data_IF_359061639179
#
_entry.id   IF_359061639179
#
_cell.length_a   1.000
_cell.length_b   1.000
_cell.length_c   1.000
_cell.angle_alpha   90.00
_cell.angle_beta   90.00
_cell.angle_gamma   90.00
#
_symmetry.space_group_name_H-M   'P 1'
#
loop_
_entity.id
_entity.type
_entity.pdbx_description
1 polymer ?
#
# COMPACT_ATOMS: atom_id res chain seq x y z
N UNK A 1 5.15 23.65 14.62
CA UNK A 1 4.10 22.20 14.93
C UNK A 1 4.69 21.29 14.34
N UNK A 2 6.09 21.37 12.86
CA UNK A 2 6.60 20.26 12.34
C UNK A 2 7.36 19.54 13.39
N UNK A 3 8.66 20.20 13.94
CA UNK A 3 9.00 20.04 15.26
C UNK A 3 8.78 19.63 16.19
N UNK A 4 7.54 20.17 16.60
CA UNK A 4 6.53 18.56 18.18
C UNK A 4 6.64 17.62 17.21
N UNK A 5 6.38 17.16 15.65
CA UNK A 5 5.88 15.89 15.48
C UNK A 5 6.83 15.49 14.96
N UNK A 6 7.85 15.68 14.73
CA UNK A 6 9.11 14.94 14.73
C UNK A 6 9.69 14.62 16.23
N UNK A 7 10.02 15.35 17.42
CA UNK A 7 9.94 14.79 18.65
C UNK A 7 9.43 13.82 19.16
N UNK A 8 8.28 13.70 19.07
CA UNK A 8 6.71 13.16 19.33
C UNK A 8 6.74 11.56 18.68
N UNK A 9 6.87 11.44 17.37
CA UNK A 9 7.43 10.46 16.46
C UNK A 9 8.59 9.32 16.68
N UNK A 10 10.06 10.86 17.11
CA UNK A 10 11.12 9.70 17.04
C UNK A 10 10.93 9.42 18.58
N UNK A 11 10.77 9.92 19.78
CA UNK A 11 10.15 9.30 20.73
C UNK A 11 9.36 7.77 20.42
N UNK A 12 8.04 8.08 19.87
CA UNK A 12 7.23 6.67 19.88
C UNK A 12 7.95 5.91 19.26
N UNK A 13 8.30 5.83 18.11
CA UNK A 13 9.46 5.14 17.67
C UNK A 13 10.75 4.10 18.45
N UNK A 14 11.30 5.01 18.60
CA UNK A 14 12.32 4.66 19.77
C UNK A 14 11.88 3.63 20.46
N UNK A 15 10.34 4.17 21.43
CA UNK A 15 10.13 3.35 22.64
C UNK A 15 10.10 2.20 22.20
N UNK A 16 9.06 1.75 21.12
CA UNK A 16 8.10 1.19 20.17
C UNK A 16 9.06 -0.71 20.14
N UNK A 17 10.03 0.23 19.16
CA UNK A 17 11.01 -0.86 18.47
C UNK A 17 11.91 -1.24 19.61
N UNK A 18 12.86 -0.60 20.55
CA UNK A 18 13.72 -0.41 21.54
C UNK A 18 12.53 -1.80 22.92
N UNK A 19 11.09 -1.66 22.77
CA UNK A 19 10.50 -2.28 23.37
C UNK A 19 10.31 -3.87 23.17
N UNK A 20 10.13 -3.62 21.37
CA UNK A 20 9.57 -5.25 20.94
C UNK A 20 11.27 -5.93 20.99
N UNK A 21 12.18 -5.30 20.55
CA UNK A 21 14.02 -5.63 20.28
C UNK A 21 13.92 -6.27 21.48
N UNK A 22 13.14 -6.25 22.75
CA UNK A 22 13.63 -6.77 23.73
C UNK A 22 13.62 -8.46 24.15
N UNK A 23 12.03 -8.41 23.31
CA UNK A 23 11.59 -9.96 23.04
C UNK A 23 11.76 -10.82 22.03
N UNK A 24 11.73 -9.74 20.53
CA UNK A 24 11.68 -10.52 19.38
C UNK A 24 12.87 -9.46 18.94
N UNK A 25 14.24 -10.51 18.16
CA UNK A 25 15.38 -9.56 17.88
C UNK A 25 15.28 -10.34 15.98
N UNK A 26 14.89 -11.21 15.82
CA UNK A 26 14.44 -11.46 14.68
C UNK A 26 13.40 -11.26 13.12
N UNK A 27 12.71 -10.49 13.63
CA UNK A 27 11.54 -10.11 12.89
C UNK A 27 11.59 -8.71 12.59
N UNK A 28 11.43 -8.70 11.32
CA UNK A 28 11.43 -7.05 10.37
C UNK A 28 10.22 -6.49 11.59
N UNK A 29 11.15 -4.70 11.95
CA UNK A 29 9.47 -4.05 11.97
C UNK A 29 9.15 -3.07 11.00
N UNK A 30 8.47 -3.18 10.87
CA UNK A 30 7.43 -2.40 9.24
C UNK A 30 6.98 -0.93 9.28
N UNK A 31 7.24 -0.42 10.83
CA UNK A 31 6.70 1.31 11.20
C UNK A 31 5.68 0.80 11.56
N UNK A 32 4.52 1.97 10.85
CA UNK A 32 3.29 1.92 11.66
C UNK A 32 2.31 2.26 10.22
N UNK A 33 2.40 1.70 9.35
CA UNK A 33 1.74 2.01 7.74
C UNK A 33 0.81 3.28 7.40
N UNK A 34 2.30 4.58 7.73
CA UNK A 34 1.94 5.85 7.50
C UNK A 34 0.92 6.15 6.17
N UNK A 35 -0.16 7.03 6.92
CA UNK A 35 -1.39 6.92 5.99
C UNK A 35 -1.54 8.75 6.58
N UNK A 36 -2.59 9.48 5.24
CA UNK A 36 -3.03 10.74 4.80
C UNK A 36 -1.63 11.55 5.06
N UNK A 37 -1.51 12.68 5.75
CA UNK A 37 -0.78 13.48 6.49
C UNK A 37 0.95 13.21 6.70
N UNK A 38 0.51 12.28 7.29
CA UNK A 38 1.62 11.43 8.14
C UNK A 38 3.02 10.87 7.18
N UNK A 39 2.51 10.14 6.50
CA UNK A 39 3.44 9.92 5.24
C UNK A 39 3.90 11.39 4.24
N UNK A 40 3.80 12.06 4.29
CA UNK A 40 4.04 13.62 3.33
C UNK A 40 4.36 14.46 4.80
N UNK A 41 4.94 13.87 5.79
CA UNK A 41 5.79 14.65 6.90
C UNK A 41 7.06 14.04 6.97
N UNK A 42 8.06 15.06 6.41
CA UNK A 42 9.67 14.51 6.38
C UNK A 42 9.77 13.99 7.89
N UNK A 43 9.64 14.64 8.85
CA UNK A 43 10.62 14.49 10.24
C UNK A 43 9.54 12.99 10.83
N UNK A 44 8.32 12.79 10.33
CA UNK A 44 7.93 11.35 10.54
C UNK A 44 8.39 10.25 10.20
N UNK A 45 8.47 10.35 8.89
CA UNK A 45 8.76 9.78 7.68
C UNK A 45 10.51 9.19 8.37
N UNK A 46 11.50 10.26 8.40
CA UNK A 46 12.76 10.21 8.86
C UNK A 46 13.29 9.30 10.63
N UNK A 47 12.11 9.59 11.36
CA UNK A 47 11.94 9.08 12.51
C UNK A 47 11.60 7.56 12.62
N UNK A 48 10.44 7.50 11.57
CA UNK A 48 10.34 5.46 11.17
C UNK A 48 11.32 4.86 11.11
N UNK A 49 11.85 5.71 9.82
CA UNK A 49 12.97 5.24 9.19
C UNK A 49 14.45 4.39 10.18
N UNK A 50 14.70 5.96 11.01
CA UNK A 50 15.83 5.80 12.34
C UNK A 50 15.69 4.20 13.26
N UNK A 51 14.43 4.04 13.42
CA UNK A 51 14.08 3.07 14.07
C UNK A 51 13.56 1.71 13.80
N UNK A 52 12.40 2.05 12.68
CA UNK A 52 12.44 0.78 11.97
C UNK A 52 13.48 0.27 10.74
N UNK A 53 13.04 -1.55 10.62
CA UNK A 53 13.80 -2.17 9.35
C UNK A 53 13.02 -1.39 8.01
N UNK A 54 11.60 -1.57 8.31
CA UNK A 54 11.14 -0.89 6.77
C UNK A 54 10.46 0.14 6.91
N UNK A 55 10.38 1.28 6.11
CA UNK A 55 9.00 2.14 5.80
C UNK A 55 7.42 2.03 5.62
N UNK A 56 7.02 1.56 6.28
CA UNK A 56 5.37 1.08 5.43
C UNK A 56 4.40 2.51 5.10
N UNK A 57 3.46 2.57 4.07
CA UNK A 57 2.96 3.47 3.70
C UNK A 57 1.54 3.05 3.41
N UNK A 58 0.37 3.70 3.30
CA UNK A 58 -0.75 3.34 3.21
C UNK A 58 -1.26 4.89 2.28
N UNK A 59 -1.59 3.90 0.73
CA UNK A 59 -1.66 4.81 -0.41
C UNK A 59 -2.79 4.99 -1.34
N UNK A 60 -3.58 6.01 -1.03
CA UNK A 60 -4.73 5.66 -1.48
C UNK A 60 -5.34 6.94 -2.41
N UNK A 61 -6.38 7.15 -3.33
CA UNK A 61 -6.83 8.32 -4.62
C UNK A 61 -5.77 8.25 -5.39
N UNK A 62 -4.75 8.04 -6.14
CA UNK A 62 -4.05 8.06 -7.28
C UNK A 62 -4.06 6.77 -8.01
N UNK A 63 -3.78 7.21 -9.21
CA UNK A 63 -3.62 5.98 -10.73
C UNK A 63 -2.49 5.47 -10.37
N UNK A 64 -1.85 6.11 -9.87
CA UNK A 64 -0.31 5.83 -9.66
C UNK A 64 0.45 6.64 -8.39
N UNK A 65 1.35 6.32 -7.73
CA UNK A 65 2.20 7.06 -6.60
C UNK A 65 2.69 8.25 -7.71
N UNK A 66 2.95 9.51 -7.02
CA UNK A 66 3.58 10.81 -7.46
C UNK A 66 4.86 10.68 -7.40
N UNK A 67 5.40 11.29 -8.29
CA UNK A 67 6.69 11.26 -8.65
C UNK A 67 7.65 11.94 -7.56
N UNK A 68 6.73 13.10 -6.86
CA UNK A 68 7.36 13.97 -5.93
C UNK A 68 7.07 13.07 -4.55
N UNK A 69 6.40 12.81 -4.24
CA UNK A 69 5.82 11.86 -2.94
C UNK A 69 7.45 10.47 -3.02
N UNK A 70 7.49 9.83 -4.47
CA UNK A 70 8.44 8.92 -4.10
C UNK A 70 9.65 9.57 -4.36
N UNK A 71 10.13 10.12 -4.62
CA UNK A 71 11.85 11.08 -4.56
C UNK A 71 11.65 11.40 -3.32
N UNK A 72 10.28 11.92 -2.22
CA UNK A 72 10.75 12.62 -1.75
C UNK A 72 10.75 11.50 -0.20
N UNK A 73 10.08 10.42 -0.12
CA UNK A 73 9.82 8.85 0.27
C UNK A 73 11.26 7.75 0.47
N UNK A 74 12.07 8.01 -0.54
CA UNK A 74 13.42 7.65 -0.95
C UNK A 74 14.39 8.57 -0.58
N UNK A 75 14.41 9.71 -0.30
CA UNK A 75 14.78 10.63 0.76
C UNK A 75 15.06 10.79 1.93
N UNK A 76 14.15 10.76 2.31
CA UNK A 76 13.83 10.56 4.02
C UNK A 76 13.23 9.08 4.46
N UNK A 77 13.93 7.81 3.78
CA UNK A 77 14.10 6.77 4.34
C UNK A 77 15.62 6.46 4.22
N UNK A 78 16.58 7.33 3.59
CA UNK A 78 17.52 7.02 3.48
C UNK A 78 18.13 5.46 3.08
N UNK A 79 18.92 5.26 3.82
CA UNK A 79 19.06 3.53 3.58
C UNK A 79 18.18 2.74 3.59
N UNK A 80 16.52 2.92 4.06
CA UNK A 80 15.89 2.18 4.46
C UNK A 80 14.91 1.54 3.09
N UNK A 81 14.45 0.65 2.65
CA UNK A 81 13.21 0.26 2.23
C UNK A 81 12.71 0.79 2.28
N UNK A 82 11.20 0.43 1.89
CA UNK A 82 9.66 1.02 1.95
C UNK A 82 9.27 -0.16 1.49
N UNK A 83 7.30 0.02 2.03
CA UNK A 83 6.56 -1.03 1.61
C UNK A 83 5.27 -0.40 1.62
N UNK A 84 4.23 -0.44 0.10
CA UNK A 84 3.19 -0.04 0.43
C UNK A 84 2.13 -1.34 0.99
N UNK A 85 1.80 -0.76 2.22
CA UNK A 85 0.87 -1.52 3.14
C UNK A 85 -0.28 -1.63 2.72
N UNK A 86 -1.06 -0.76 1.81
CA UNK A 86 -2.67 -0.11 1.53
C UNK A 86 -2.31 0.47 0.50
N UNK A 87 -3.09 -0.35 -0.42
CA UNK A 87 -3.23 0.32 -1.81
C UNK A 87 -4.77 -0.67 -2.61
N UNK A 88 -5.73 0.46 -3.40
CA UNK A 88 -6.61 -0.34 -3.96
C UNK A 88 -7.52 0.75 -4.81
N UNK A 89 -8.41 0.21 -5.65
CA UNK A 89 -9.84 0.63 -6.85
C UNK A 89 -10.78 -0.21 -5.97
N UNK A 90 -11.73 0.19 -6.56
CA UNK A 90 -13.09 -0.77 -6.46
C UNK A 90 -13.11 -0.42 -8.11
N UNK A 91 -14.65 -1.51 -8.57
CA UNK A 91 -15.13 -1.54 -9.39
C UNK A 91 -16.51 -1.38 -9.81
N UNK A 92 -17.63 -1.31 -10.87
CA UNK A 92 -19.08 -0.67 -10.54
C UNK A 92 -19.71 -2.25 -11.27
N UNK A 93 -18.78 -2.68 -11.44
CA UNK A 93 -19.46 -4.20 -12.23
C UNK A 93 -19.38 -5.66 -10.90
N UNK A 94 -18.91 -5.07 -9.41
CA UNK A 94 -19.15 -5.90 -8.54
C UNK A 94 -20.44 -5.81 -8.11
N UNK A 95 -21.47 -7.04 -7.77
CA UNK A 95 -22.66 -7.03 -7.11
C UNK A 95 -22.71 -7.91 -6.30
N UNK A 96 -23.77 -8.20 -5.01
CA UNK A 96 -24.29 -9.28 -4.01
C UNK A 96 -25.37 -9.40 -3.95
N UNK A 97 -25.80 -10.57 -4.28
CA UNK A 97 -27.44 -11.33 -4.34
C UNK A 97 -28.03 -10.32 -5.50
N UNK A 98 -27.70 -9.88 -6.70
CA UNK A 98 -27.91 -9.12 -7.94
C UNK A 98 -28.07 -7.86 -7.68
N UNK A 99 -27.53 -7.76 -6.28
CA UNK A 99 -27.51 -5.64 -5.96
C UNK A 99 -26.34 -5.11 -6.74
N UNK A 100 -25.89 -4.28 -7.55
CA UNK A 100 -24.95 -3.66 -7.73
C UNK A 100 -23.91 -2.82 -6.29
N UNK A 101 -22.48 -3.07 -5.65
CA UNK A 101 -22.10 -2.58 -4.74
C UNK A 101 -22.45 -1.01 -5.05
N UNK A 102 -22.97 -0.03 -4.45
CA UNK A 102 -22.76 1.26 -4.00
C UNK A 102 -21.20 1.64 -3.98
N UNK A 103 -20.15 1.33 -3.18
CA UNK A 103 -18.71 1.67 -3.50
C UNK A 103 -18.50 3.14 -2.94
N UNK A 104 -19.72 3.34 -1.79
CA UNK A 104 -19.54 4.87 -1.51
C UNK A 104 -17.94 4.84 -0.48
N UNK A 105 -17.61 3.80 0.14
CA UNK A 105 -16.71 4.22 1.16
C UNK A 105 -15.22 4.27 0.52
N UNK A 106 -14.15 4.37 1.41
CA UNK A 106 -12.98 4.09 1.19
C UNK A 106 -12.18 4.77 0.33
N UNK A 107 -10.87 5.36 0.44
CA UNK A 107 -10.18 6.62 -0.34
C UNK A 107 -9.48 5.73 -1.93
N UNK A 108 -9.83 4.71 -2.30
CA UNK A 108 -9.51 3.92 -4.03
C UNK A 108 -10.64 4.81 -4.73
N UNK A 109 -10.61 4.41 -5.57
CA UNK A 109 -11.02 4.77 -7.14
C UNK A 109 -12.24 4.31 -7.53
N UNK A 110 -12.72 4.48 -8.09
CA UNK A 110 -14.10 3.87 -8.85
C UNK A 110 -13.83 3.50 -10.45
N UNK A 111 -13.69 1.97 -10.59
CA UNK A 111 -13.55 1.91 -12.46
C UNK A 111 -14.82 1.33 -12.79
N UNK A 112 -14.65 0.82 -14.11
CA UNK A 112 -15.68 0.20 -14.73
C UNK A 112 -16.17 -1.27 -14.66
N UNK A 113 -14.61 -2.07 -14.23
CA UNK A 113 -14.49 -3.47 -14.28
C UNK A 113 -13.80 -3.81 -13.00
N UNK A 114 -13.39 -5.33 -13.24
CA UNK A 114 -12.74 -5.78 -12.98
C UNK A 114 -11.60 -6.05 -13.28
N UNK A 115 -11.67 -6.12 -14.70
CA UNK A 115 -10.42 -6.06 -15.63
C UNK A 115 -9.38 -5.03 -15.46
N UNK A 116 -10.33 -3.59 -15.52
CA UNK A 116 -9.64 -1.88 -14.69
C UNK A 116 -8.86 -1.89 -13.67
N UNK A 117 -9.20 -2.81 -12.86
CA UNK A 117 -9.01 -3.24 -11.19
C UNK A 117 -7.06 -3.58 -11.29
N UNK A 118 -7.39 -5.00 -12.05
CA UNK A 118 -6.05 -5.37 -12.34
C UNK A 118 -5.22 -4.43 -13.32
N UNK A 119 -5.56 -3.84 -14.17
CA UNK A 119 -4.54 -2.95 -15.10
C UNK A 119 -4.03 -1.81 -14.12
N UNK A 120 -4.80 -1.12 -13.40
CA UNK A 120 -4.46 -0.21 -12.01
C UNK A 120 -3.20 -0.78 -11.18
N UNK A 121 -3.96 -2.02 -10.65
CA UNK A 121 -2.60 -2.95 -10.30
C UNK A 121 -1.59 -3.06 -10.19
N UNK A 122 -1.63 -3.62 -11.82
CA UNK A 122 -0.38 -3.45 -12.47
C UNK A 122 0.85 -2.27 -13.14
N UNK A 123 -0.40 -1.22 -13.30
CA UNK A 123 0.59 0.50 -13.43
C UNK A 123 1.12 0.54 -12.35
N UNK A 124 0.02 0.12 -10.87
CA UNK A 124 0.37 1.23 -9.47
C UNK A 124 1.93 0.47 -9.21
N UNK A 125 2.02 -0.95 -9.25
CA UNK A 125 3.50 -1.49 -9.00
C UNK A 125 3.83 -1.83 -9.69
N UNK A 126 4.14 -1.54 -11.12
CA UNK A 126 4.97 -1.09 -11.99
C UNK A 126 6.00 0.22 -11.48
N UNK A 127 5.16 1.23 -11.34
CA UNK A 127 5.95 2.72 -10.57
C UNK A 127 6.41 2.18 -9.39
N UNK A 128 6.01 1.44 -8.82
CA UNK A 128 6.68 0.99 -7.35
C UNK A 128 7.83 0.46 -7.68
N UNK A 129 8.07 -0.63 -8.43
CA UNK A 129 9.28 -0.98 -9.20
C UNK A 129 10.39 -0.46 -9.36
N UNK A 130 10.29 0.39 -10.17
CA UNK A 130 11.15 1.53 -10.53
C UNK A 130 11.33 2.46 -9.62
N UNK A 131 11.27 2.64 -8.16
CA UNK A 131 11.87 2.94 -6.90
C UNK A 131 12.90 2.36 -7.08
N UNK A 132 13.17 0.90 -7.09
CA UNK A 132 14.13 0.31 -6.76
C UNK A 132 14.38 0.28 -5.11
N UNK A 133 13.41 0.86 -4.07
CA UNK A 133 13.37 0.50 -2.67
C UNK A 133 12.42 0.43 -2.59
N UNK A 134 11.82 0.52 -3.05
CA UNK A 134 10.51 -0.81 -2.47
C UNK A 134 10.55 -2.45 -2.43
N UNK A 135 10.10 -2.49 -1.54
CA UNK A 135 10.42 -4.25 -1.35
C UNK A 135 9.27 -4.70 -1.34
N UNK A 136 7.91 -4.40 -1.82
CA UNK A 136 6.29 -5.20 -1.88
C UNK A 136 5.28 -4.17 -2.07
N UNK A 137 4.39 -4.72 -1.85
CA UNK A 137 2.76 -4.22 -1.60
C UNK A 137 1.77 -5.36 -1.07
N UNK A 138 0.75 -4.56 -0.53
CA UNK A 138 -0.15 -5.57 -0.25
C UNK A 138 -1.80 -4.74 -0.82
N UNK A 139 -2.44 -5.23 -1.24
CA UNK A 139 -3.49 -4.97 -1.87
C UNK A 139 -4.70 -4.98 -0.65
N UNK A 140 -5.66 -3.70 -0.29
CA UNK A 140 -6.24 -4.06 0.39
C UNK A 140 -7.83 -4.17 -0.18
N UNK A 141 -8.42 -5.29 0.02
CA UNK A 141 -8.09 -6.07 1.12
C UNK A 141 -8.40 -7.50 0.68
N UNK A 142 -8.49 -8.80 1.52
CA UNK A 142 -8.80 -9.82 1.26
C UNK A 142 -10.45 -10.01 0.52
N UNK A 143 -11.29 -9.58 1.31
CA UNK A 143 -12.65 -9.64 1.04
C UNK A 143 -13.84 -8.58 0.55
N UNK A 144 -14.23 -8.42 -0.09
CA UNK A 144 -14.82 -7.10 -0.48
C UNK A 144 -15.47 -6.82 1.08
N UNK A 145 -15.68 -5.18 2.04
CA UNK A 145 -16.69 -4.76 3.00
C UNK A 145 -17.95 -4.42 2.79
N UNK A 146 -18.52 -4.19 3.70
CA UNK A 146 -20.09 -4.23 4.06
C UNK A 146 -19.97 -3.52 5.04
N UNK A 147 -20.74 -2.43 4.93
CA UNK A 147 -21.02 -1.39 6.28
C UNK A 147 -22.13 -1.68 6.64
N UNK A 148 -22.42 -1.14 8.14
CA UNK A 148 -23.52 -1.34 9.20
C UNK A 148 -24.87 -1.15 8.44
N UNK A 149 -24.58 -0.36 7.49
CA UNK A 149 -26.47 0.08 7.10
C UNK A 149 -26.43 -0.92 5.57
N UNK A 150 -25.65 -1.77 5.37
CA UNK A 150 -25.80 -2.97 4.74
C UNK A 150 -24.97 -2.54 3.16
N UNK A 151 -24.09 -0.86 2.75
CA UNK A 151 -24.11 -1.07 1.73
C UNK A 151 -22.60 -1.68 1.78
N UNK A 152 -22.10 -2.24 0.47
CA UNK A 152 -20.87 -2.86 -0.48
C UNK A 152 -19.75 -2.09 -0.53
N UNK A 153 -18.44 -2.46 -0.92
CA UNK A 153 -17.35 -1.62 -1.48
C UNK A 153 -16.45 -3.04 -1.89
N UNK A 154 -16.81 -2.63 -3.01
CA UNK A 154 -15.60 -3.60 -3.58
C UNK A 154 -14.20 -3.37 -4.15
N UNK A 155 -13.36 -3.85 -2.73
CA UNK A 155 -11.96 -3.73 -2.43
C UNK A 155 -11.59 -4.85 -2.29
N UNK A 156 -11.89 -5.93 -2.07
CA UNK A 156 -11.60 -7.45 -1.71
C UNK A 156 -11.33 -8.08 -3.14
N UNK A 157 -10.28 -8.94 -2.94
CA UNK A 157 -10.01 -10.10 -4.02
C UNK A 157 -10.80 -10.83 -4.18
N UNK A 158 -11.97 -11.32 -3.20
CA UNK A 158 -12.59 -12.41 -3.25
C UNK A 158 -14.11 -10.86 -2.76
N UNK A 159 -15.19 -11.54 -3.06
CA UNK A 159 -16.75 -11.37 -3.20
C UNK A 159 -17.12 -11.54 -1.45
N UNK A 160 -18.01 -11.27 -1.18
CA UNK A 160 -19.03 -11.29 0.18
C UNK A 160 -19.17 -12.31 0.60
N UNK A 161 -19.36 -13.56 -1.22
CA UNK A 161 -19.35 -14.77 -0.95
C UNK A 161 -18.47 -15.69 -0.99
N UNK A 162 -17.12 -15.11 -1.24
CA UNK A 162 -15.67 -15.77 -0.94
C UNK A 162 -15.36 -16.16 -2.76
N UNK A 163 -15.98 -15.69 -3.22
CA UNK A 163 -15.51 -16.15 -4.71
C UNK A 163 -14.50 -15.12 -5.42
N UNK A 164 -13.75 -15.49 -5.80
CA UNK A 164 -12.41 -15.11 -6.58
C UNK A 164 -12.97 -14.22 -7.83
N UNK A 165 -12.42 -12.81 -7.32
CA UNK A 165 -12.71 -11.86 -8.91
C UNK A 165 -11.30 -11.72 -9.86
N UNK A 166 -11.77 -13.34 -10.97
CA UNK A 166 -10.77 -14.13 -11.93
C UNK A 166 -10.21 -12.89 -12.72
N UNK A 167 -11.10 -12.38 -13.24
CA UNK A 167 -10.03 -11.21 -13.96
C UNK A 167 -9.73 -9.89 -13.40
N UNK A 168 -9.51 -9.66 -12.12
CA UNK A 168 -8.92 -9.10 -11.15
C UNK A 168 -7.67 -9.48 -11.17
N UNK A 169 -7.53 -10.71 -10.25
CA UNK A 169 -6.84 -11.27 -10.01
C UNK A 169 -5.68 -12.58 -11.10
N UNK A 170 -6.07 -12.29 -12.32
CA UNK A 170 -5.20 -12.99 -13.52
C UNK A 170 -4.29 -11.98 -13.67
N UNK A 171 -4.75 -10.40 -13.60
CA UNK A 171 -3.56 -9.40 -14.07
C UNK A 171 -1.97 -9.32 -12.43
N UNK A 172 -3.29 -9.54 -11.51
CA UNK A 172 -2.03 -9.63 -10.22
C UNK A 172 -1.32 -10.68 -10.48
N UNK A 173 -1.62 -11.81 -10.62
CA UNK A 173 -0.74 -13.30 -11.03
C UNK A 173 0.10 -13.28 -11.90
N UNK A 174 -0.29 -12.46 -12.91
CA UNK A 174 0.86 -11.82 -14.36
C UNK A 174 1.72 -10.91 -13.49
N UNK A 175 1.79 -9.99 -12.69
CA UNK A 175 2.87 -9.38 -12.55
C UNK A 175 3.76 -10.09 -11.14
N UNK A 176 3.11 -10.95 -10.30
CA UNK A 176 3.49 -11.45 -9.31
C UNK A 176 4.44 -12.61 -9.93
N UNK A 177 4.38 -13.24 -11.09
CA UNK A 177 5.19 -14.13 -11.43
C UNK A 177 6.40 -12.85 -12.25
N UNK A 178 5.76 -11.97 -12.58
CA UNK A 178 7.33 -11.25 -13.04
C UNK A 178 7.68 -10.74 -12.51
N UNK A 179 7.81 -10.34 -11.11
CA UNK A 179 8.40 -9.24 -10.35
C UNK A 179 9.76 -9.13 -9.93
N UNK A 180 10.65 -10.82 -10.39
CA UNK A 180 12.09 -10.82 -10.24
C UNK A 180 12.36 -10.50 -11.43
N UNK A 181 11.79 -11.11 -12.64
CA UNK A 181 12.49 -10.40 -14.50
C UNK A 181 12.38 -8.76 -14.54
N UNK A 182 11.01 -8.48 -14.02
CA UNK A 182 11.30 -6.96 -13.88
C UNK A 182 12.36 -6.05 -13.07
N UNK A 183 12.43 -6.43 -11.83
CA UNK A 183 13.22 -6.26 -10.65
C UNK A 183 14.80 -5.66 -11.51
N UNK A 184 15.03 -7.14 -11.86
CA UNK A 184 16.49 -7.24 -13.07
C UNK A 184 16.77 -6.21 -14.00
N UNK A 185 15.42 -6.50 -14.85
CA UNK A 185 15.16 -5.18 -15.76
C UNK A 185 15.74 -3.65 -15.27
N UNK A 186 14.48 -2.93 -14.50
CA UNK A 186 14.90 -1.79 -13.91
C UNK A 186 16.59 -1.89 -13.03
N UNK A 187 17.13 -2.60 -12.70
CA UNK A 187 18.29 -2.58 -12.04
C UNK A 187 19.68 -2.24 -12.72
N UNK A 188 18.87 -3.13 -14.11
CA UNK A 188 19.96 -2.99 -15.62
C UNK A 188 20.43 -1.69 -16.03
N UNK A 189 18.71 -0.24 -16.08
CA UNK A 189 18.73 0.27 -17.04
C UNK A 189 19.11 1.37 -16.07
N UNK A 190 20.45 2.43 -15.90
CA UNK A 190 21.03 3.36 -15.58
C UNK A 190 20.41 4.89 -16.23
#
# INVERSE_FOLDING_TARGET
QEDFRGVVSDYYYQLTTTTVRRYDTEHLILGTRLHDWSKYNQKVVEACARYCDVVSVNYYGRWQPETDFLANLKAWCAVKPFLVSEFYTKAEDASYKGVKYANTEGGGWLVHTQKNRGEFHQNFCLRLLETRNCIGWIHFEYNDGCTSDGSASNKGIVSLEYEPYESFLSYVRQLNLAVYPLIDYYDTRQ
#
